data_IF_980982662845
#
_entry.id   IF_980982662845
#
_cell.length_a   1.000
_cell.length_b   1.000
_cell.length_c   1.000
_cell.angle_alpha   90.00
_cell.angle_beta   90.00
_cell.angle_gamma   90.00
#
_symmetry.space_group_name_H-M   'P 1'
#
loop_
_entity.id
_entity.type
_entity.pdbx_description
1 polymer ?
#
# COMPACT_ATOMS: atom_id res chain seq x y z
N UNK A 1 -11.40 -15.53 9.93
CA UNK A 1 -11.55 -15.57 8.35
C UNK A 1 -10.66 -14.22 8.12
N UNK A 2 -10.00 -13.82 7.07
CA UNK A 2 -9.66 -12.41 6.56
C UNK A 2 -9.77 -12.49 4.52
N UNK A 3 -11.61 -11.97 4.56
CA UNK A 3 -11.07 -11.69 2.98
C UNK A 3 -9.88 -11.16 2.16
N UNK A 4 -9.61 -10.99 1.17
CA UNK A 4 -8.30 -10.61 0.34
C UNK A 4 -9.11 -10.47 -0.93
N UNK A 5 -8.60 -9.05 -1.28
CA UNK A 5 -8.69 -8.76 -3.27
C UNK A 5 -7.46 -9.23 -3.84
N UNK A 6 -7.83 -10.09 -4.82
CA UNK A 6 -6.81 -10.13 -6.03
C UNK A 6 -7.20 -9.47 -6.87
N UNK A 7 -6.45 -9.25 -7.64
CA UNK A 7 -6.82 -8.73 -9.03
C UNK A 7 -6.21 -9.87 -10.50
N UNK A 8 -7.66 -10.24 -11.20
CA UNK A 8 -7.76 -11.32 -11.49
C UNK A 8 -6.91 -11.44 -12.68
N UNK A 9 -6.09 -10.69 -13.56
CA UNK A 9 -5.31 -10.44 -14.75
C UNK A 9 -3.91 -10.71 -14.27
N UNK A 10 -3.18 -10.37 -13.26
CA UNK A 10 -2.26 -10.47 -12.60
C UNK A 10 -1.89 -11.19 -11.62
N UNK A 11 -2.90 -11.61 -11.20
CA UNK A 11 -2.86 -12.53 -9.71
C UNK A 11 -2.33 -11.84 -8.43
N UNK A 12 -2.24 -10.80 -8.29
CA UNK A 12 -1.66 -9.42 -7.33
C UNK A 12 -2.57 -9.15 -6.70
N UNK A 13 -2.54 -9.56 -5.55
CA UNK A 13 -2.82 -8.50 -3.53
C UNK A 13 -2.83 -7.36 -3.77
N UNK A 14 -3.83 -7.00 -3.69
CA UNK A 14 -4.64 -5.58 -3.68
C UNK A 14 -4.75 -5.51 -2.56
N UNK A 15 -4.04 -4.31 -2.01
CA UNK A 15 -4.33 -3.77 -0.47
C UNK A 15 -5.58 -2.19 -0.68
N UNK A 16 -6.27 -2.21 0.09
CA UNK A 16 -7.25 -0.88 0.90
C UNK A 16 -5.90 -0.08 1.73
N UNK A 17 -6.19 1.51 1.48
CA UNK A 17 -5.49 2.26 2.41
C UNK A 17 -5.28 1.95 3.88
N UNK A 18 -6.46 0.97 4.56
CA UNK A 18 -6.18 0.87 5.97
C UNK A 18 -5.15 -0.42 5.95
N UNK A 19 -5.06 -1.09 5.31
CA UNK A 19 -3.92 -2.48 4.96
C UNK A 19 -2.90 -2.12 4.64
N UNK A 20 -2.65 -1.12 3.44
CA UNK A 20 -1.34 -0.15 3.72
C UNK A 20 -0.77 0.40 4.83
N UNK A 21 -1.73 1.00 5.43
CA UNK A 21 -1.21 1.66 6.49
C UNK A 21 -1.02 0.62 8.12
N UNK A 22 -1.34 -0.35 8.42
CA UNK A 22 -1.41 -1.28 9.22
C UNK A 22 0.02 -2.33 8.90
N UNK A 23 0.09 -1.84 7.67
CA UNK A 23 1.70 -2.38 7.37
C UNK A 23 2.93 -2.01 7.19
N UNK A 24 2.49 -0.58 7.00
CA UNK A 24 3.72 0.39 7.42
C UNK A 24 3.67 0.53 8.72
N UNK A 25 2.72 0.27 9.58
CA UNK A 25 2.38 0.44 11.01
C UNK A 25 2.15 2.46 11.27
N UNK A 26 1.31 2.48 10.57
CA UNK A 26 1.30 3.90 10.36
C UNK A 26 -0.30 4.35 10.71
N UNK A 27 -1.39 5.14 10.83
CA UNK A 27 -2.65 5.28 10.91
C UNK A 27 -3.14 5.35 9.13
N UNK A 28 -4.49 4.90 8.53
CA UNK A 28 -4.71 5.38 7.49
C UNK A 28 -4.92 6.48 7.06
N UNK A 29 -5.15 7.77 7.56
CA UNK A 29 -5.75 9.55 7.70
C UNK A 29 -3.59 9.63 7.69
N UNK A 30 -2.77 9.19 8.44
CA UNK A 30 -1.38 9.64 7.67
C UNK A 30 -0.64 9.09 6.28
N UNK A 31 -1.30 7.53 6.12
CA UNK A 31 -1.07 6.54 5.05
C UNK A 31 -1.92 7.79 3.28
N UNK A 32 -2.96 8.38 3.50
CA UNK A 32 -3.56 9.42 2.64
C UNK A 32 -2.64 10.38 2.28
N UNK A 33 -2.04 10.83 3.42
CA UNK A 33 -1.59 12.40 3.41
C UNK A 33 -0.15 12.31 2.94
N UNK A 34 0.46 10.48 2.50
CA UNK A 34 1.61 10.15 2.43
C UNK A 34 1.74 10.49 0.80
N UNK A 35 0.57 9.35 0.20
CA UNK A 35 0.05 9.65 -1.50
C UNK A 35 0.32 10.91 -1.96
N UNK A 36 -0.77 11.84 -1.37
CA UNK A 36 -0.45 13.40 -1.80
C UNK A 36 0.61 14.43 -2.03
N UNK A 37 1.96 13.20 -1.14
CA UNK A 37 2.78 14.20 -1.75
C UNK A 37 4.08 13.25 -2.29
N UNK A 38 3.47 12.33 -3.22
CA UNK A 38 4.22 11.60 -4.04
C UNK A 38 5.52 10.91 -2.91
N UNK A 39 5.44 10.43 -1.76
CA UNK A 39 6.05 9.68 -0.82
C UNK A 39 6.55 7.91 -1.06
N UNK A 40 4.98 8.10 -1.41
CA UNK A 40 4.49 5.95 -1.29
C UNK A 40 4.14 6.16 -3.28
N UNK A 41 4.03 4.71 -2.84
CA UNK A 41 3.67 3.90 -4.54
C UNK A 41 1.66 4.61 -4.95
N UNK A 42 1.44 4.99 -5.50
CA UNK A 42 0.46 5.84 -6.38
C UNK A 42 -0.55 4.29 -6.05
N UNK A 43 -2.23 4.65 -6.22
CA UNK A 43 -2.96 3.57 -5.90
C UNK A 43 -3.36 2.51 -7.65
N UNK A 44 -3.18 1.94 -7.67
CA UNK A 44 -3.10 1.35 -9.24
C UNK A 44 -4.63 1.33 -9.49
N UNK A 45 -5.52 1.05 -9.07
CA UNK A 45 -7.07 1.13 -9.41
C UNK A 45 -8.36 1.79 -8.42
N UNK A 46 -9.37 2.10 -8.65
CA UNK A 46 -10.56 2.24 -8.01
C UNK A 46 -11.53 1.15 -8.21
N UNK A 47 -11.94 0.34 -7.35
CA UNK A 47 -13.25 -0.45 -7.96
C UNK A 47 -14.14 -0.03 -6.51
N UNK A 48 -15.52 -0.39 -6.96
CA UNK A 48 -16.42 0.20 -6.19
C UNK A 48 -16.39 1.11 -5.02
N UNK A 49 -15.25 1.89 -5.42
CA UNK A 49 -15.21 3.16 -3.91
C UNK A 49 -14.29 2.63 -3.21
N UNK A 50 -13.48 1.86 -3.20
CA UNK A 50 -12.73 1.42 -2.91
C UNK A 50 -10.93 2.12 -3.81
N UNK A 51 -10.00 2.85 -3.11
CA UNK A 51 -9.03 2.80 -3.68
C UNK A 51 -8.15 2.13 -3.15
N UNK A 52 -7.33 1.33 -4.31
CA UNK A 52 -6.45 -0.23 -4.08
C UNK A 52 -4.89 0.11 -4.33
N UNK A 53 -3.92 -0.30 -3.60
CA UNK A 53 -2.78 -0.38 -4.00
C UNK A 53 -1.94 -1.76 -4.49
N UNK A 54 -1.12 -1.93 -5.46
CA UNK A 54 -0.45 -3.03 -5.06
C UNK A 54 0.39 -3.61 -3.67
N UNK A 55 -0.15 -4.62 -3.14
CA UNK A 55 0.90 -4.61 -1.92
C UNK A 55 2.42 -5.16 -2.45
N UNK A 56 2.77 -5.51 -3.67
CA UNK A 56 3.78 -6.19 -4.06
C UNK A 56 4.79 -4.71 -4.13
N UNK A 57 4.07 -3.71 -4.87
CA UNK A 57 4.52 -2.37 -4.79
C UNK A 57 5.16 -1.67 -3.30
N UNK A 58 4.12 -1.87 -2.74
CA UNK A 58 4.14 -1.17 -1.48
C UNK A 58 5.36 -1.73 -0.86
N UNK A 59 5.22 -3.45 -0.57
CA UNK A 59 6.60 -4.10 0.20
C UNK A 59 8.22 -3.44 -0.83
N UNK A 60 7.96 -3.60 -2.14
CA UNK A 60 9.10 -3.24 -2.57
C UNK A 60 9.87 -2.25 -2.22
N UNK A 61 8.92 -1.02 -2.41
CA UNK A 61 8.99 0.40 -1.86
C UNK A 61 9.42 0.48 -0.60
N UNK A 62 9.05 0.21 0.41
CA UNK A 62 9.41 -0.09 1.58
C UNK A 62 10.59 -0.37 2.10
N UNK A 63 10.77 -1.65 1.38
CA UNK A 63 12.46 -2.23 1.46
C UNK A 63 13.42 -1.03 0.77
N UNK A 64 13.22 -0.08 -0.10
CA UNK A 64 13.96 0.97 -0.03
C UNK A 64 13.56 2.49 0.35
N UNK A 65 12.87 2.64 1.28
CA UNK A 65 12.37 3.84 1.58
C UNK A 65 13.23 4.77 1.92
N UNK A 66 13.12 6.71 1.76
CA UNK A 66 14.06 7.10 2.14
C UNK A 66 13.54 7.37 3.88
N UNK A 67 14.77 7.31 4.56
CA UNK A 67 15.09 7.48 6.24
C UNK A 67 14.42 6.07 7.24
N UNK A 68 14.49 4.68 6.55
CA UNK A 68 14.64 3.70 7.08
C UNK A 68 16.19 3.55 7.53
N UNK A 69 17.08 3.18 8.28
CA UNK A 69 18.00 2.70 8.56
C UNK A 69 17.98 0.70 8.45
N UNK A 70 18.26 0.64 7.12
CA UNK A 70 18.25 -0.75 6.86
C UNK A 70 19.88 -1.38 7.72
N UNK A 71 19.15 -1.30 9.64
CA UNK A 71 20.00 -1.94 10.59
C UNK A 71 20.45 -3.31 10.20
N UNK A 72 21.37 -4.08 10.23
CA UNK A 72 22.31 -5.10 10.00
C UNK A 72 21.67 -5.96 10.91
#
# INVERSE_FOLDING_TARGET
MKPTIIDADTGHELWTAAECADFLGTSRGTFTSYVSRDRIPKPVTRHHGLTLWSSQELKKWNLSRPGHPQNG
#
